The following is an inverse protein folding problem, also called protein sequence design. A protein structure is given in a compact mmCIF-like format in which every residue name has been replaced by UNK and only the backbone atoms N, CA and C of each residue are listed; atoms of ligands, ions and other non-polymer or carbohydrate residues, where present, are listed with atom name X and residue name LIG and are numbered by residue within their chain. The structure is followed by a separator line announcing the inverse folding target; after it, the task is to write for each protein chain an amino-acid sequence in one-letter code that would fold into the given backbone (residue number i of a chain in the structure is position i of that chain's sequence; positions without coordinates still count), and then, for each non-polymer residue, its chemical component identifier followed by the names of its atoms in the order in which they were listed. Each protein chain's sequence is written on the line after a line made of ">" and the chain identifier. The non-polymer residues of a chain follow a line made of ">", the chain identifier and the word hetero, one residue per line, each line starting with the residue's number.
data_IF_981016305150
#
_entry.id   IF_981016305150
#
_cell.length_a   1.000
_cell.length_b   1.000
_cell.length_c   1.000
_cell.angle_alpha   90.00
_cell.angle_beta   90.00
_cell.angle_gamma   90.00
#
_symmetry.space_group_name_H-M   'P 1'
#
loop_
_entity.id
_entity.type
_entity.pdbx_description
1 polymer ?
#
# COMPACT_ATOMS: atom_id res chain seq x y z
N UNK A 1 46.86 -2.45 -43.37
CA UNK A 1 45.21 -2.57 -43.36
C UNK A 1 45.14 -1.08 -43.72
N UNK A 2 44.24 -1.40 -44.67
CA UNK A 2 43.88 -0.51 -45.74
C UNK A 2 43.21 0.63 -45.27
N UNK A 3 43.27 1.76 -45.28
CA UNK A 3 42.61 3.22 -44.26
C UNK A 3 40.83 2.87 -44.49
N UNK A 4 40.65 2.31 -45.38
CA UNK A 4 39.30 2.25 -45.32
C UNK A 4 38.57 1.04 -44.53
N UNK A 5 39.28 0.41 -44.21
CA UNK A 5 38.95 -0.80 -43.22
C UNK A 5 38.74 -0.26 -42.42
N UNK A 6 40.10 0.54 -41.37
CA UNK A 6 39.46 1.21 -40.20
C UNK A 6 38.76 1.81 -40.34
N UNK A 7 38.13 2.51 -40.98
CA UNK A 7 37.12 3.78 -41.40
C UNK A 7 35.85 2.51 -40.96
N UNK A 8 35.70 1.65 -41.10
CA UNK A 8 34.60 0.37 -41.47
C UNK A 8 34.39 0.23 -39.89
N UNK A 9 35.91 -0.48 -39.29
CA UNK A 9 35.97 -1.38 -38.08
C UNK A 9 35.39 0.04 -36.72
N UNK A 10 35.96 1.48 -36.57
CA UNK A 10 35.53 2.59 -36.05
C UNK A 10 33.82 2.82 -36.20
N UNK A 11 32.90 2.80 -37.43
CA UNK A 11 31.83 2.82 -37.30
C UNK A 11 31.30 1.33 -37.15
N UNK A 12 31.53 0.52 -36.85
CA UNK A 12 30.26 -1.00 -36.35
C UNK A 12 31.12 -0.65 -35.15
N UNK A 13 31.87 -0.28 -34.47
CA UNK A 13 32.09 -0.59 -33.34
C UNK A 13 31.88 0.41 -32.63
N UNK A 14 31.24 1.82 -33.04
CA UNK A 14 29.77 2.96 -32.68
C UNK A 14 29.26 1.84 -32.41
N UNK A 15 28.16 1.73 -33.42
CA UNK A 15 26.86 0.91 -33.38
C UNK A 15 26.72 0.09 -32.43
N UNK A 16 27.95 -0.85 -32.32
CA UNK A 16 27.31 -2.07 -31.44
C UNK A 16 27.79 -1.01 -29.91
N UNK A 17 28.44 -0.73 -29.54
CA UNK A 17 28.80 0.40 -28.54
C UNK A 17 27.58 1.38 -28.17
N UNK A 18 26.64 1.98 -29.45
CA UNK A 18 25.36 2.44 -29.00
C UNK A 18 24.21 2.01 -28.54
N UNK A 19 24.28 0.20 -29.21
CA UNK A 19 23.19 -0.93 -29.11
C UNK A 19 23.17 -1.29 -27.34
N UNK A 20 24.66 -1.34 -26.92
CA UNK A 20 24.45 -1.67 -25.77
C UNK A 20 24.75 -0.42 -24.49
N UNK A 21 24.79 0.54 -24.55
CA UNK A 21 24.09 1.54 -23.95
C UNK A 21 22.86 2.07 -23.67
N UNK A 22 22.31 1.75 -25.25
CA UNK A 22 20.54 1.67 -25.11
C UNK A 22 20.46 1.00 -24.13
N UNK A 23 20.63 -0.39 -23.93
CA UNK A 23 20.16 -1.74 -23.24
C UNK A 23 20.44 -1.26 -21.71
N UNK A 24 21.28 -0.44 -21.74
CA UNK A 24 22.46 -0.25 -20.57
C UNK A 24 21.52 0.60 -19.82
N UNK A 25 21.15 2.02 -20.35
CA UNK A 25 20.05 2.80 -20.02
C UNK A 25 18.60 2.17 -20.06
N UNK A 26 18.25 1.47 -20.47
CA UNK A 26 16.53 1.06 -20.27
C UNK A 26 16.69 -0.08 -19.07
N UNK A 27 17.95 -0.53 -19.11
CA UNK A 27 18.04 -1.63 -17.66
C UNK A 27 17.82 -0.29 -16.03
N UNK A 28 18.52 0.73 -16.01
CA UNK A 28 18.79 1.59 -15.15
C UNK A 28 17.66 2.14 -14.80
N UNK A 29 16.69 2.40 -16.26
CA UNK A 29 15.08 3.20 -15.69
C UNK A 29 14.55 1.72 -15.22
N UNK A 30 14.49 0.90 -15.88
CA UNK A 30 13.95 -0.75 -15.46
C UNK A 30 14.09 -1.00 -14.05
N UNK A 31 15.37 -0.51 -13.46
CA UNK A 31 15.50 -0.36 -12.06
C UNK A 31 15.15 0.37 -11.61
N UNK A 32 15.14 1.61 -11.63
CA UNK A 32 14.69 2.88 -11.11
C UNK A 32 13.27 2.41 -10.75
N UNK A 33 12.54 2.27 -11.80
CA UNK A 33 10.95 1.90 -11.44
C UNK A 33 10.54 0.67 -10.41
N UNK A 34 11.69 -0.06 -10.50
CA UNK A 34 11.49 -1.05 -9.83
C UNK A 34 11.54 -1.20 -8.47
N UNK A 35 12.02 -0.30 -8.29
CA UNK A 35 12.44 0.27 -6.43
C UNK A 35 11.29 1.17 -6.27
N UNK A 36 9.99 1.06 -7.28
CA UNK A 36 9.36 1.93 -6.50
C UNK A 36 8.51 0.82 -5.58
N UNK A 37 8.74 0.70 -4.37
CA UNK A 37 7.90 0.16 -3.48
C UNK A 37 7.19 1.38 -3.27
N UNK A 38 5.76 1.43 -3.79
CA UNK A 38 5.11 2.73 -3.07
C UNK A 38 5.30 2.87 -1.80
N UNK A 39 6.21 4.25 -1.39
CA UNK A 39 6.14 4.04 -0.07
C UNK A 39 4.88 4.64 0.18
N UNK A 40 4.44 3.88 1.35
CA UNK A 40 3.27 3.83 1.53
C UNK A 40 2.90 4.93 2.79
N UNK A 41 3.22 6.33 1.93
CA UNK A 41 2.88 7.66 2.56
C UNK A 41 1.35 7.76 2.66
N UNK A 42 0.28 6.74 2.77
CA UNK A 42 -1.04 6.76 3.04
C UNK A 42 -1.32 6.44 4.03
N UNK A 43 -0.07 5.58 4.95
CA UNK A 43 -0.36 5.18 6.13
C UNK A 43 0.66 5.75 6.82
N UNK A 44 -0.42 6.18 8.07
CA UNK A 44 0.67 6.82 9.53
C UNK A 44 0.30 6.66 10.95
N UNK A 45 0.93 5.65 11.20
CA UNK A 45 1.37 5.15 13.23
C UNK A 45 1.54 6.48 13.54
N UNK A 46 0.92 6.38 15.29
CA UNK A 46 1.34 6.80 16.12
C UNK A 46 2.12 6.16 17.02
N UNK A 47 3.15 7.31 17.89
CA UNK A 47 3.95 6.39 19.06
C UNK A 47 3.29 5.54 19.12
N UNK A 48 2.28 6.04 19.77
CA UNK A 48 1.58 5.12 21.40
C UNK A 48 -0.65 5.36 20.48
N UNK A 49 -1.29 4.33 20.96
CA UNK A 49 -2.51 4.81 21.06
C UNK A 49 -3.12 5.55 21.77
N UNK A 50 -3.96 6.12 20.81
CA UNK A 50 -4.82 7.65 20.79
C UNK A 50 -6.13 7.51 21.55
N UNK A 51 -6.95 7.16 20.51
CA UNK A 51 -8.72 7.67 20.92
C UNK A 51 -9.49 6.03 20.97
N UNK A 52 -9.92 5.52 22.26
CA UNK A 52 -10.57 4.14 22.16
C UNK A 52 -12.07 4.52 21.35
N UNK A 53 -12.34 3.70 20.89
CA UNK A 53 -13.59 3.66 19.87
C UNK A 53 -14.41 2.58 20.42
N UNK A 54 -15.61 3.23 21.12
CA UNK A 54 -16.55 2.09 22.36
C UNK A 54 -17.34 1.69 20.48
N UNK A 55 -17.33 0.59 20.23
CA UNK A 55 -17.96 -0.27 19.08
C UNK A 55 -18.05 -1.82 19.49
N UNK A 56 -19.00 -2.68 19.15
CA UNK A 56 -19.08 -4.14 19.24
C UNK A 56 -18.54 -4.68 18.12
N UNK A 57 -19.17 -4.27 17.16
CA UNK A 57 -18.56 -4.81 15.46
C UNK A 57 -18.54 -4.03 14.49
N UNK A 58 -17.78 -4.81 13.51
CA UNK A 58 -17.06 -4.00 12.32
C UNK A 58 -17.94 -4.81 11.26
N UNK A 59 -17.94 -4.97 9.72
CA UNK A 59 -18.55 -5.27 8.68
C UNK A 59 -17.73 -5.43 8.02
N UNK A 60 -16.28 -5.58 6.87
CA UNK A 60 -15.65 -5.88 6.09
C UNK A 60 -16.21 -4.81 4.63
N UNK A 61 -15.96 -3.94 4.28
CA UNK A 61 -16.64 -3.77 2.84
C UNK A 61 -15.61 -3.90 2.09
N UNK A 62 -14.10 -3.49 2.17
CA UNK A 62 -13.42 -4.49 0.96
C UNK A 62 -12.43 -4.76 1.59
N UNK A 63 -11.52 -5.84 0.64
CA UNK A 63 -10.23 -5.61 1.26
C UNK A 63 -9.25 -5.20 0.12
N UNK A 64 -7.58 -4.46 0.65
CA UNK A 64 -7.05 -4.04 0.23
C UNK A 64 -6.03 -5.18 -1.03
N UNK A 65 -5.42 -4.40 -1.94
CA UNK A 65 -4.69 -5.41 -2.37
C UNK A 65 -3.35 -6.27 -1.52
N UNK A 66 -3.10 -5.05 -0.28
CA UNK A 66 -1.90 -5.23 0.73
C UNK A 66 -2.58 -6.16 1.66
N UNK A 67 -3.72 -6.75 1.31
CA UNK A 67 -4.45 -7.82 2.33
C UNK A 67 -5.05 -6.94 3.35
N UNK A 68 -5.23 -5.87 3.71
CA UNK A 68 -5.57 -4.67 4.93
C UNK A 68 -7.09 -4.51 4.38
N UNK A 69 -8.19 -4.11 5.66
CA UNK A 69 -9.39 -4.48 5.34
C UNK A 69 -9.75 -2.87 5.71
N UNK A 70 -10.59 -2.26 4.88
CA UNK A 70 -11.96 -1.56 4.99
C UNK A 70 -13.15 -2.19 5.85
N UNK A 71 -13.04 -1.28 6.89
CA UNK A 71 -14.42 -2.32 7.63
C UNK A 71 -15.25 -0.58 7.89
N UNK A 72 -16.75 -1.07 8.35
CA UNK A 72 -17.66 -0.29 8.41
C UNK A 72 -18.17 -0.60 10.10
N UNK A 73 -18.60 0.28 10.52
CA UNK A 73 -19.18 0.20 12.17
C UNK A 73 -20.40 -0.46 11.75
N UNK A 74 -21.32 -1.28 12.56
CA UNK A 74 -22.78 -1.35 12.55
C UNK A 74 -23.67 -1.38 13.34
N UNK A 75 -23.00 -0.23 14.12
CA UNK A 75 -23.86 0.37 15.42
C UNK A 75 -24.30 1.83 14.87
N UNK A 76 -25.33 1.78 15.25
CA UNK A 76 -26.52 2.74 15.38
C UNK A 76 -25.76 4.56 15.61
N UNK A 77 -24.79 4.16 16.39
CA UNK A 77 -24.30 5.32 17.48
C UNK A 77 -23.19 5.82 16.25
N UNK A 78 -22.49 5.02 15.61
CA UNK A 78 -20.84 5.33 14.74
C UNK A 78 -21.35 4.87 13.34
N UNK A 79 -22.70 5.12 12.58
CA UNK A 79 -23.21 5.11 11.54
C UNK A 79 -22.21 5.87 10.62
N UNK A 80 -21.80 5.05 9.87
CA UNK A 80 -20.79 5.69 8.65
C UNK A 80 -19.66 5.98 8.68
N UNK A 81 -19.09 5.53 10.04
CA UNK A 81 -17.28 5.28 10.16
C UNK A 81 -16.69 4.02 9.45
N UNK A 82 -15.67 4.38 8.97
CA UNK A 82 -15.06 3.32 7.58
C UNK A 82 -13.97 3.26 8.91
N UNK A 83 -12.99 2.06 8.88
CA UNK A 83 -12.20 2.15 9.95
C UNK A 83 -10.73 1.45 9.01
N UNK A 84 -9.56 1.37 8.92
CA UNK A 84 -9.07 0.17 8.98
C UNK A 84 -7.94 -0.60 9.67
N UNK A 85 -8.44 -2.09 9.26
CA UNK A 85 -7.92 -3.08 10.13
C UNK A 85 -6.84 -3.28 9.00
N UNK A 86 -5.13 -3.29 9.41
CA UNK A 86 -3.73 -3.82 8.71
C UNK A 86 -4.21 -5.40 8.72
N UNK A 87 -3.58 -5.63 7.59
CA UNK A 87 -3.11 -7.16 7.43
C UNK A 87 -1.68 -7.43 8.56
N UNK A 88 -2.23 -8.67 9.35
CA UNK A 88 -0.90 -9.39 9.91
C UNK A 88 -0.66 -10.63 9.43
N UNK A 89 0.30 -11.30 9.75
CA UNK A 89 0.60 -12.57 10.26
C UNK A 89 -0.38 -13.77 10.71
N UNK A 90 -1.05 -13.92 9.91
CA UNK A 90 -2.09 -14.81 10.15
C UNK A 90 -4.00 -14.78 9.86
N UNK A 91 -3.90 -13.33 9.93
CA UNK A 91 -4.79 -13.16 9.51
C UNK A 91 -5.28 -12.25 8.15
N UNK A 92 -6.41 -13.11 7.64
CA UNK A 92 -7.02 -12.90 6.00
C UNK A 92 -8.70 -12.34 6.34
N UNK A 93 -8.34 -11.18 5.63
CA UNK A 93 -9.97 -10.77 5.69
C UNK A 93 -10.56 -10.99 4.00
N UNK A 94 -11.94 -10.91 4.63
CA UNK A 94 -13.14 -11.12 3.36
C UNK A 94 -13.75 -10.21 3.25
N UNK A 95 -14.87 -9.60 2.12
CA UNK A 95 -15.45 -9.07 1.63
C UNK A 95 -16.70 -9.23 2.68
N UNK A 96 -17.24 -8.35 3.26
CA UNK A 96 -18.60 -8.90 4.30
C UNK A 96 -18.54 -9.77 5.45
N UNK A 97 -17.02 -9.67 5.53
CA UNK A 97 -16.56 -10.39 6.80
C UNK A 97 -16.99 -9.55 8.58
N UNK A 98 -17.72 -10.07 9.01
CA UNK A 98 -17.91 -9.55 10.93
C UNK A 98 -16.86 -9.86 11.29
N UNK A 99 -16.27 -8.41 11.92
CA UNK A 99 -15.07 -8.95 12.69
C UNK A 99 -16.17 -8.13 14.47
N UNK A 100 -16.21 -9.73 15.06
CA UNK A 100 -16.59 -8.74 16.26
C UNK A 100 -15.30 -8.84 17.31
N UNK A 101 -15.82 -7.60 18.18
CA UNK A 101 -14.78 -7.26 19.72
C UNK A 101 -15.08 -7.95 20.47
N UNK A 102 -14.31 -8.76 21.02
CA UNK A 102 -14.41 -9.94 21.95
C UNK A 102 -14.32 -8.86 23.58
N UNK A 103 -15.29 -9.77 24.48
CA UNK A 103 -15.12 -8.97 25.86
C UNK A 103 -14.24 -9.04 26.15
N UNK A 104 -13.78 -8.24 27.21
CA UNK A 104 -12.78 -7.54 27.77
C UNK A 104 -11.45 -6.74 27.05
N UNK A 105 -11.62 -6.76 25.85
CA UNK A 105 -10.58 -5.93 24.74
C UNK A 105 -11.89 -4.68 24.32
N UNK A 106 -10.75 -3.81 23.84
CA UNK A 106 -10.98 -2.37 23.26
C UNK A 106 -10.28 -2.29 22.03
N UNK A 107 -11.15 -1.34 21.26
CA UNK A 107 -10.52 -0.81 19.74
C UNK A 107 -10.09 0.48 20.03
N UNK A 108 -8.66 0.39 19.72
CA UNK A 108 -8.04 1.88 19.98
C UNK A 108 -7.66 2.34 18.47
N UNK A 109 -7.31 3.59 18.38
CA UNK A 109 -7.02 3.86 17.05
C UNK A 109 -5.77 4.51 17.17
N UNK A 110 -4.65 3.48 16.30
CA UNK A 110 -3.23 3.50 16.23
C UNK A 110 -2.98 4.38 14.81
N UNK A 111 -3.59 4.85 13.77
CA UNK A 111 -3.23 5.80 13.57
C UNK A 111 -4.23 6.34 12.50
N UNK A 112 -3.76 6.67 11.05
CA UNK A 112 -4.36 7.21 9.84
C UNK A 112 -4.10 6.39 8.74
N UNK A 113 -5.07 6.36 7.49
CA UNK A 113 -4.44 5.98 6.44
C UNK A 113 -5.55 6.64 5.62
N UNK A 114 -4.62 7.64 4.39
CA UNK A 114 -5.34 8.21 3.86
C UNK A 114 -5.49 7.07 2.18
N UNK A 115 -7.25 7.17 1.15
CA UNK A 115 -7.14 6.81 0.40
C UNK A 115 -7.70 7.66 -0.84
N UNK A 116 -8.09 7.38 -1.92
CA UNK A 116 -8.52 7.89 -3.04
C UNK A 116 -9.84 6.97 -3.44
N UNK A 117 -11.53 7.33 -3.39
CA UNK A 117 -11.89 6.39 -3.41
C UNK A 117 -12.77 6.40 -5.09
N UNK A 118 -13.60 5.65 -5.65
CA UNK A 118 -13.50 5.17 -7.13
C UNK A 118 -14.15 6.30 -7.99
N UNK A 119 -14.32 7.73 -6.75
CA UNK A 119 -15.14 8.94 -7.37
C UNK A 119 -14.37 10.04 -7.15
N UNK A 120 -13.15 9.65 -7.12
CA UNK A 120 -11.85 10.79 -6.94
C UNK A 120 -12.07 11.19 -5.85
N UNK A 121 -12.91 10.92 -4.81
CA UNK A 121 -12.59 11.84 -3.55
C UNK A 121 -11.59 11.48 -2.69
N UNK A 122 -10.83 12.15 -1.75
CA UNK A 122 -9.59 11.87 -0.99
C UNK A 122 -10.62 11.48 0.23
N UNK A 123 -10.45 10.20 0.85
CA UNK A 123 -10.49 10.15 2.33
C UNK A 123 -9.83 9.54 3.54
N UNK A 124 -9.82 9.96 4.68
CA UNK A 124 -8.60 10.19 5.22
C UNK A 124 -9.51 9.04 6.88
N UNK A 125 -9.36 8.10 7.17
CA UNK A 125 -9.70 7.04 7.80
C UNK A 125 -8.91 6.93 9.11
N UNK A 126 -8.91 6.32 10.71
CA UNK A 126 -8.38 5.52 11.54
C UNK A 126 -8.00 4.53 11.03
N UNK A 127 -6.78 4.12 11.57
CA UNK A 127 -6.13 2.44 11.32
C UNK A 127 -6.23 2.21 13.06
N UNK A 128 -7.07 0.58 12.92
CA UNK A 128 -8.00 0.61 14.34
C UNK A 128 -6.95 -1.11 15.07
N UNK A 129 -6.64 -1.55 16.18
CA UNK A 129 -6.64 -2.23 16.37
C UNK A 129 -7.09 -2.59 17.61
N UNK A 130 -7.51 -3.76 18.04
CA UNK A 130 -8.43 -4.61 19.05
C UNK A 130 -7.11 -5.09 20.36
N UNK A 131 -7.48 -4.63 21.09
CA UNK A 131 -6.29 -4.33 22.37
C UNK A 131 -6.52 -4.81 23.61
N UNK A 132 -5.98 -5.52 24.26
CA UNK A 132 -6.40 -5.66 25.97
C UNK A 132 -7.03 -4.51 26.18
N UNK A 133 -7.68 -4.17 27.54
CA UNK A 133 -8.48 -3.30 28.02
C UNK A 133 -7.20 -3.03 29.61
#
# INVERSE_FOLDING_TARGET
>A
MSTRTKSILIYVGGVVTGIILTFAFFFFIALGNANGTPSDNNVVLFEKPQQEINVKSFEVMQVLPDGSALATVEDISNIGMVVLFLADKGISYYDDQKINVPSGKCVMQIGTYKYTTRSEMEKTVPIVEIMDK
#
